data_IF_424612230230
#
_entry.id   IF_424612230230
#
_cell.length_a   1.000
_cell.length_b   1.000
_cell.length_c   1.000
_cell.angle_alpha   90.00
_cell.angle_beta   90.00
_cell.angle_gamma   90.00
#
_symmetry.space_group_name_H-M   'P 1'
#
loop_
_entity.id
_entity.type
_entity.pdbx_description
1 polymer ?
#
# COMPACT_ATOMS: atom_id res chain seq x y z
N UNK A 1 -60.91 61.04 -30.50
CA UNK A 1 -60.35 62.37 -29.57
C UNK A 1 -60.16 61.95 -27.89
N UNK A 2 -59.09 62.10 -27.63
CA UNK A 2 -58.96 62.32 -26.18
C UNK A 2 -58.06 61.82 -25.75
N UNK A 3 -56.17 62.68 -26.13
CA UNK A 3 -54.69 62.06 -25.93
C UNK A 3 -55.04 61.75 -24.06
N UNK A 4 -53.56 60.45 -24.20
CA UNK A 4 -53.37 61.10 -22.73
C UNK A 4 -51.66 60.83 -22.52
N UNK A 5 -51.16 62.10 -22.67
CA UNK A 5 -49.00 61.71 -22.99
C UNK A 5 -48.98 61.51 -20.93
N UNK A 6 -47.73 59.88 -21.56
CA UNK A 6 -47.37 59.58 -19.76
C UNK A 6 -46.39 59.94 -19.62
N UNK A 7 -45.78 61.08 -18.86
CA UNK A 7 -44.65 61.29 -18.66
C UNK A 7 -43.48 60.11 -18.19
N UNK A 8 -42.36 59.85 -18.64
CA UNK A 8 -41.42 59.38 -18.82
C UNK A 8 -40.42 60.00 -17.71
N UNK A 9 -40.80 60.25 -16.40
CA UNK A 9 -39.37 60.76 -16.01
C UNK A 9 -38.21 59.44 -15.83
N UNK A 10 -37.54 60.10 -16.50
CA UNK A 10 -36.31 59.43 -16.30
C UNK A 10 -35.49 60.35 -14.59
N UNK A 11 -35.49 58.87 -13.81
CA UNK A 11 -34.02 59.05 -12.23
C UNK A 11 -33.38 58.70 -12.49
N UNK A 12 -32.12 59.84 -12.73
CA UNK A 12 -30.59 59.34 -13.04
C UNK A 12 -30.40 58.88 -11.41
N UNK A 13 -30.91 58.56 -10.58
CA UNK A 13 -30.24 58.41 -8.82
C UNK A 13 -30.47 56.96 -8.83
N UNK A 14 -31.40 55.95 -9.30
CA UNK A 14 -31.40 54.62 -9.26
C UNK A 14 -29.79 53.81 -9.22
N UNK A 15 -29.34 53.54 -7.61
CA UNK A 15 -28.37 53.52 -7.46
C UNK A 15 -28.13 51.71 -7.83
N UNK A 16 -27.05 51.43 -8.69
CA UNK A 16 -26.90 50.11 -8.88
C UNK A 16 -27.01 49.18 -7.06
N UNK A 17 -27.41 48.38 -7.17
CA UNK A 17 -26.83 47.30 -6.12
C UNK A 17 -25.60 47.12 -6.16
N UNK A 18 -24.77 47.14 -4.94
CA UNK A 18 -23.19 46.43 -5.42
C UNK A 18 -23.33 45.15 -5.80
N UNK A 19 -22.33 44.86 -6.67
CA UNK A 19 -22.22 43.67 -7.28
C UNK A 19 -21.77 42.72 -5.85
N UNK A 20 -22.25 41.95 -5.39
CA UNK A 20 -21.70 41.17 -4.38
C UNK A 20 -20.29 40.68 -5.21
N UNK A 21 -19.35 40.75 -4.56
CA UNK A 21 -18.53 39.84 -4.60
C UNK A 21 -18.17 38.70 -4.12
N UNK A 22 -18.76 37.61 -5.26
CA UNK A 22 -18.49 36.81 -4.75
C UNK A 22 -16.56 35.66 -5.21
N UNK A 23 -16.38 35.82 -3.80
CA UNK A 23 -15.08 35.59 -3.92
C UNK A 23 -14.74 34.15 -3.86
N UNK A 24 -15.08 34.06 -5.27
CA UNK A 24 -14.65 32.13 -6.48
C UNK A 24 -13.24 32.04 -5.78
N UNK A 25 -13.10 31.21 -4.68
CA UNK A 25 -11.39 30.97 -4.54
C UNK A 25 -11.30 29.67 -5.12
N UNK A 26 -10.99 29.69 -6.83
CA UNK A 26 -10.43 29.03 -7.50
C UNK A 26 -9.39 28.02 -6.59
N UNK A 27 -9.56 27.06 -6.03
CA UNK A 27 -8.45 26.54 -5.74
C UNK A 27 -7.85 25.98 -6.82
N UNK A 28 -7.39 26.99 -7.39
CA UNK A 28 -6.21 26.61 -8.86
C UNK A 28 -4.73 25.49 -8.46
N UNK A 29 -4.80 24.78 -7.10
CA UNK A 29 -4.33 23.63 -6.57
C UNK A 29 -4.76 22.37 -6.90
N UNK A 30 -4.01 21.51 -7.93
CA UNK A 30 -4.70 20.00 -7.90
C UNK A 30 -4.21 19.58 -6.39
N UNK A 31 -5.60 18.90 -6.29
CA UNK A 31 -4.94 17.60 -5.14
C UNK A 31 -4.34 16.45 -5.38
N UNK A 32 -2.87 17.41 -5.32
CA UNK A 32 -1.63 16.40 -5.17
C UNK A 32 -1.78 15.43 -3.83
N UNK A 33 -2.50 15.92 -2.97
CA UNK A 33 -2.75 14.88 -1.80
C UNK A 33 -3.54 13.79 -2.12
N UNK A 34 -4.21 13.39 -3.09
CA UNK A 34 -4.26 12.42 -3.33
C UNK A 34 -3.77 10.73 -3.47
N UNK A 35 -2.61 11.28 -4.22
CA UNK A 35 -1.59 10.35 -4.31
C UNK A 35 -1.02 9.60 -2.71
N UNK A 36 -0.74 10.04 -1.96
CA UNK A 36 -0.41 10.42 -0.49
C UNK A 36 -1.42 9.49 0.39
N UNK A 37 -2.48 10.04 0.04
CA UNK A 37 -3.51 9.34 0.52
C UNK A 37 -4.03 7.79 0.13
N UNK A 38 -3.81 7.98 -0.86
CA UNK A 38 -3.78 6.27 -1.93
C UNK A 38 -2.70 5.02 -1.99
N UNK A 39 -1.46 5.70 -1.70
CA UNK A 39 -0.42 5.04 -1.00
C UNK A 39 -0.60 4.55 0.67
N UNK A 40 -0.93 5.54 1.58
CA UNK A 40 -1.17 5.41 2.89
C UNK A 40 -2.27 4.12 2.72
N UNK A 41 -3.20 4.39 2.08
CA UNK A 41 -4.51 3.06 1.58
C UNK A 41 -4.16 1.90 1.50
N UNK A 42 -3.34 1.72 0.70
CA UNK A 42 -2.52 0.60 -0.20
C UNK A 42 -1.34 0.04 1.24
N UNK A 43 -0.81 0.59 1.89
CA UNK A 43 0.30 0.38 2.80
C UNK A 43 -0.54 -0.31 3.87
N UNK A 44 -2.11 0.26 3.95
CA UNK A 44 -2.27 -0.06 5.49
C UNK A 44 -2.92 -1.26 5.02
N UNK A 45 -3.54 -1.43 4.11
CA UNK A 45 -3.98 -3.05 3.41
C UNK A 45 -3.02 -4.43 3.61
N UNK A 46 -1.46 -3.69 3.36
CA UNK A 46 0.05 -4.55 3.70
C UNK A 46 -0.64 -4.87 5.11
N UNK A 47 -0.78 -3.89 6.30
CA UNK A 47 -0.45 -4.41 7.28
C UNK A 47 -1.43 -5.58 7.92
N UNK A 48 -3.00 -5.13 7.16
CA UNK A 48 -4.43 -6.17 7.22
C UNK A 48 -3.28 -7.76 7.27
N UNK A 49 -3.29 -7.56 5.44
CA UNK A 49 -2.85 -9.03 5.07
C UNK A 49 -1.21 -9.43 5.93
N UNK A 50 -0.26 -8.64 6.42
CA UNK A 50 0.74 -9.06 7.62
C UNK A 50 0.02 -10.15 8.73
N UNK A 51 -0.97 -9.35 9.56
CA UNK A 51 -1.88 -9.82 10.60
C UNK A 51 -2.34 -10.96 9.91
N UNK A 52 -3.02 -11.45 8.59
CA UNK A 52 -3.49 -12.33 8.60
C UNK A 52 -2.46 -13.78 8.29
N UNK A 53 -1.54 -13.64 7.81
CA UNK A 53 -0.54 -14.51 7.68
C UNK A 53 -0.15 -14.92 9.03
N UNK A 54 -0.22 -14.03 9.99
CA UNK A 54 0.27 -14.45 11.70
C UNK A 54 -0.79 -15.54 11.78
N UNK A 55 -2.67 -14.91 11.53
CA UNK A 55 -3.48 -15.46 12.12
C UNK A 55 -3.58 -17.21 11.55
N UNK A 56 -2.67 -16.92 9.71
CA UNK A 56 -3.33 -18.48 9.43
C UNK A 56 -2.09 -19.41 9.54
N UNK A 57 -0.54 -19.25 10.50
CA UNK A 57 0.01 -20.17 10.93
C UNK A 57 -0.18 -20.32 12.39
N UNK A 58 -1.24 -20.09 12.74
CA UNK A 58 -1.52 -20.77 14.28
C UNK A 58 -2.03 -21.74 14.02
N UNK A 59 -1.91 -22.47 15.70
CA UNK A 59 -2.60 -23.63 15.65
C UNK A 59 -3.88 -23.41 15.95
N UNK A 60 -4.73 -24.19 15.32
CA UNK A 60 -6.47 -24.41 15.09
C UNK A 60 -6.72 -23.33 14.36
N UNK A 61 -5.94 -22.45 13.79
CA UNK A 61 -6.82 -21.07 13.35
C UNK A 61 -7.50 -22.05 11.58
N UNK A 62 -8.50 -21.29 11.27
CA UNK A 62 -9.68 -21.64 9.81
C UNK A 62 -9.06 -21.21 8.81
N UNK A 63 -8.22 -22.03 8.22
CA UNK A 63 -7.61 -21.54 7.00
C UNK A 63 -7.80 -21.34 5.87
N UNK A 64 -9.19 -22.04 5.72
CA UNK A 64 -9.83 -21.73 4.49
C UNK A 64 -10.84 -20.14 4.67
N UNK A 65 -11.15 -20.20 5.84
CA UNK A 65 -11.30 -18.57 6.10
C UNK A 65 -10.87 -17.35 5.93
N UNK A 66 -9.29 -17.64 6.85
CA UNK A 66 -8.10 -16.44 6.53
C UNK A 66 -7.83 -16.49 5.19
N UNK A 67 -7.45 -17.37 4.49
CA UNK A 67 -7.44 -17.19 2.79
C UNK A 67 -7.90 -16.74 2.25
N UNK A 68 -10.17 -16.72 2.20
CA UNK A 68 -10.64 -15.98 1.94
C UNK A 68 -10.63 -14.33 2.16
N UNK A 69 -10.63 -14.00 3.45
CA UNK A 69 -10.00 -12.80 3.53
C UNK A 69 -8.33 -12.30 3.00
N UNK A 70 -7.50 -13.03 2.94
CA UNK A 70 -6.60 -12.50 2.07
C UNK A 70 -7.16 -12.12 0.44
N UNK A 71 -7.86 -12.96 0.18
CA UNK A 71 -8.22 -13.03 -1.46
C UNK A 71 -8.89 -11.61 -1.30
N UNK A 72 -9.56 -11.17 -0.95
CA UNK A 72 -10.41 -10.10 -0.21
C UNK A 72 -9.87 -8.72 0.18
N UNK A 73 -8.53 -9.16 0.67
CA UNK A 73 -7.64 -8.10 0.98
C UNK A 73 -6.92 -7.73 -0.73
N UNK A 74 -6.44 -8.70 -0.88
CA UNK A 74 -5.09 -8.56 -2.33
C UNK A 74 -6.17 -8.03 -3.33
N UNK A 75 -7.36 -8.08 -3.37
CA UNK A 75 -8.51 -7.85 -4.43
C UNK A 75 -8.90 -6.13 -4.27
N UNK A 76 -8.71 -5.89 -2.60
CA UNK A 76 -8.67 -4.29 -2.24
C UNK A 76 -7.23 -3.60 -2.18
N UNK A 77 -6.37 -4.19 -2.44
CA UNK A 77 -5.17 -3.52 -3.31
C UNK A 77 -4.69 -3.32 -4.88
N UNK A 78 -5.49 -4.34 -5.33
CA UNK A 78 -5.28 -4.68 -6.77
C UNK A 78 -6.37 -3.11 -7.07
N UNK A 79 -7.14 -2.91 -6.48
CA UNK A 79 -8.47 -1.72 -6.44
C UNK A 79 -7.64 -0.46 -6.46
N UNK A 80 -6.93 -0.35 -5.32
CA UNK A 80 -6.00 0.80 -4.94
C UNK A 80 -5.01 0.78 -6.09
N UNK A 81 -4.29 0.28 -6.34
CA UNK A 81 -2.82 0.49 -7.50
C UNK A 81 -3.58 0.71 -8.85
N UNK A 82 -4.62 -0.06 -8.88
CA UNK A 82 -5.21 0.62 -10.38
C UNK A 82 -5.76 1.79 -10.14
N UNK A 83 -6.35 2.20 -9.05
CA UNK A 83 -6.91 3.76 -8.74
C UNK A 83 -5.84 4.71 -9.11
N UNK A 84 -4.37 4.17 -8.66
CA UNK A 84 -3.14 5.27 -8.50
C UNK A 84 -3.39 5.43 -10.22
N UNK A 85 -3.22 4.36 -10.82
CA UNK A 85 -2.70 4.19 -12.30
C UNK A 85 -4.05 5.06 -13.33
N UNK A 86 -5.01 5.17 -12.82
CA UNK A 86 -5.91 5.54 -13.46
C UNK A 86 -5.61 7.30 -13.21
N UNK A 87 -5.95 7.61 -11.96
CA UNK A 87 -5.18 9.13 -11.21
C UNK A 87 -3.84 9.84 -12.15
N UNK A 88 -3.21 8.92 -12.09
CA UNK A 88 -1.33 8.89 -13.08
C UNK A 88 -2.17 9.85 -14.28
N UNK A 89 -2.84 8.59 -14.74
CA UNK A 89 -3.12 9.13 -16.40
C UNK A 89 -3.90 10.20 -16.56
N UNK A 90 -4.87 10.38 -15.72
CA UNK A 90 -5.56 11.46 -15.76
C UNK A 90 -5.15 13.25 -15.24
N UNK A 91 -4.01 13.09 -14.57
CA UNK A 91 -3.35 13.83 -13.74
C UNK A 91 -2.08 14.51 -14.84
N UNK A 92 -2.21 16.03 -15.09
CA UNK A 92 -0.90 16.62 -15.58
C UNK A 92 0.20 16.78 -14.88
N UNK A 93 0.07 17.32 -13.49
CA UNK A 93 1.15 17.59 -12.89
C UNK A 93 0.72 16.72 -11.74
N UNK A 94 1.70 16.02 -11.44
CA UNK A 94 2.04 14.72 -10.25
C UNK A 94 3.03 15.42 -9.05
N UNK A 95 2.92 14.87 -7.93
CA UNK A 95 4.03 15.37 -7.19
C UNK A 95 5.23 15.09 -6.79
N UNK A 96 5.78 14.60 -7.40
CA UNK A 96 7.10 13.76 -7.88
C UNK A 96 6.91 12.92 -9.17
N UNK A 97 8.17 12.23 -9.04
CA UNK A 97 7.92 12.24 -10.70
C UNK A 97 7.58 10.80 -11.33
N UNK A 98 6.04 10.94 -12.39
CA UNK A 98 5.31 9.77 -12.60
C UNK A 98 6.08 8.64 -12.43
N UNK A 99 7.04 8.14 -13.33
CA UNK A 99 7.71 6.66 -13.42
C UNK A 99 7.33 6.56 -12.00
N UNK A 100 8.23 6.61 -10.83
CA UNK A 100 8.66 6.84 -9.33
C UNK A 100 7.19 6.34 -9.10
N UNK A 101 5.84 7.22 -8.96
CA UNK A 101 4.38 6.57 -8.83
C UNK A 101 4.05 5.47 -8.73
N UNK A 102 4.29 4.88 -10.41
CA UNK A 102 3.62 3.84 -10.86
C UNK A 102 4.68 2.99 -10.64
N UNK A 103 6.34 2.95 -10.07
CA UNK A 103 6.94 1.79 -9.56
C UNK A 103 6.63 1.71 -8.50
N UNK A 104 6.96 2.57 -7.42
CA UNK A 104 5.96 2.39 -6.28
C UNK A 104 4.59 2.05 -6.22
N UNK A 105 3.51 2.03 -6.85
CA UNK A 105 2.03 1.27 -6.54
C UNK A 105 2.49 -0.45 -7.46
N UNK A 106 2.97 -0.53 -7.90
CA UNK A 106 3.64 -1.55 -8.30
C UNK A 106 4.19 -2.36 -7.30
N UNK A 107 5.20 -1.88 -6.53
CA UNK A 107 6.11 -2.83 -5.64
C UNK A 107 4.98 -2.75 -4.39
N UNK A 108 3.91 -1.70 -4.19
CA UNK A 108 3.09 -2.16 -2.85
C UNK A 108 2.64 -3.62 -3.45
N UNK A 109 1.60 -3.50 -4.50
CA UNK A 109 1.08 -4.46 -5.20
C UNK A 109 2.04 -6.21 -5.10
N UNK A 110 3.08 -5.79 -5.50
CA UNK A 110 3.90 -6.94 -5.68
C UNK A 110 4.02 -7.56 -4.03
N UNK A 111 4.34 -6.81 -2.88
CA UNK A 111 4.29 -7.33 -1.68
C UNK A 111 3.11 -8.13 -0.89
N UNK A 112 2.02 -7.27 -1.63
CA UNK A 112 0.22 -7.84 -1.43
C UNK A 112 0.02 -9.31 -2.25
N UNK A 113 0.39 -9.59 -3.18
CA UNK A 113 0.67 -10.76 -4.06
C UNK A 113 1.57 -11.84 -3.18
N UNK A 114 2.56 -11.40 -2.89
CA UNK A 114 3.74 -12.71 -2.48
C UNK A 114 3.05 -13.09 -1.34
N UNK A 115 2.20 -11.82 -0.20
CA UNK A 115 1.74 -12.57 1.37
C UNK A 115 0.47 -13.42 0.71
N UNK A 116 -0.32 -13.45 -0.08
CA UNK A 116 -1.59 -13.93 -0.80
C UNK A 116 -1.07 -15.07 -1.03
N UNK A 117 -0.25 -15.13 -2.21
CA UNK A 117 0.14 -16.25 -2.62
C UNK A 117 0.49 -17.44 -1.38
N UNK A 118 1.30 -16.91 -0.26
CA UNK A 118 1.80 -17.67 1.01
C UNK A 118 0.57 -18.20 1.35
N UNK A 119 -0.62 -17.39 1.49
CA UNK A 119 -1.90 -18.15 2.27
C UNK A 119 -2.71 -19.20 1.38
N UNK A 120 -2.40 -19.07 -0.06
CA UNK A 120 -3.30 -19.33 -0.76
C UNK A 120 -2.33 -20.93 -0.68
N UNK A 121 -1.11 -21.10 -0.54
CA UNK A 121 -0.08 -22.36 -0.53
C UNK A 121 -0.70 -22.99 0.42
N UNK A 122 -0.99 -22.61 1.47
CA UNK A 122 -1.22 -23.21 2.77
C UNK A 122 -2.25 -23.69 2.41
N UNK A 123 -3.65 -23.24 2.16
CA UNK A 123 -4.91 -23.95 1.80
C UNK A 123 -4.33 -24.78 0.87
N UNK A 124 -4.13 -24.78 -0.28
CA UNK A 124 -3.87 -25.38 -1.45
C UNK A 124 -2.98 -26.76 -1.37
N UNK A 125 -2.28 -26.91 -0.87
CA UNK A 125 -1.28 -27.52 0.34
C UNK A 125 -1.92 -28.66 1.24
N UNK A 126 -3.01 -27.99 1.93
CA UNK A 126 -3.04 -28.69 2.94
C UNK A 126 -2.51 -28.82 4.74
N UNK A 127 -1.67 -27.34 4.49
CA UNK A 127 -0.59 -27.43 5.77
C UNK A 127 -1.23 -27.17 6.93
N UNK A 128 -1.00 -28.49 7.97
CA UNK A 128 -1.50 -28.08 9.05
C UNK A 128 -0.66 -28.15 10.38
N UNK A 129 0.55 -27.97 9.68
CA UNK A 129 2.17 -27.41 10.56
C UNK A 129 2.83 -27.09 10.14
N UNK A 130 3.56 -26.31 11.06
CA UNK A 130 4.52 -25.46 10.53
C UNK A 130 5.38 -25.55 11.22
N UNK A 131 7.14 -25.39 10.82
CA UNK A 131 8.08 -25.34 11.94
C UNK A 131 7.93 -24.13 13.03
N UNK A 132 8.31 -24.27 14.07
CA UNK A 132 8.07 -23.02 14.86
C UNK A 132 8.89 -21.78 14.56
N UNK A 133 10.05 -21.68 13.89
CA UNK A 133 10.70 -20.51 13.41
C UNK A 133 9.59 -19.37 12.46
N UNK A 134 8.84 -20.28 11.62
CA UNK A 134 8.04 -19.32 10.84
C UNK A 134 7.34 -18.28 11.11
N UNK A 135 7.12 -17.79 12.64
CA UNK A 135 6.35 -17.57 13.61
C UNK A 135 7.66 -16.21 13.20
N UNK A 136 8.61 -16.29 13.17
CA UNK A 136 9.46 -14.98 13.16
C UNK A 136 9.79 -14.49 11.82
N UNK A 137 9.48 -15.21 10.64
CA UNK A 137 9.64 -15.26 9.18
C UNK A 137 7.91 -14.03 9.29
N UNK A 138 7.02 -14.48 9.69
CA UNK A 138 5.49 -13.77 9.60
C UNK A 138 5.59 -12.37 10.44
N UNK A 139 6.45 -12.38 12.29
CA UNK A 139 6.82 -11.34 12.31
C UNK A 139 7.58 -10.15 12.08
N UNK A 140 8.93 -10.88 11.40
CA UNK A 140 9.26 -9.50 10.05
C UNK A 140 8.23 -8.90 9.17
N UNK A 141 7.24 -9.68 8.25
CA UNK A 141 6.91 -9.26 7.71
C UNK A 141 5.97 -7.99 8.37
N UNK A 142 5.05 -8.35 9.81
CA UNK A 142 4.12 -7.80 10.11
C UNK A 142 4.46 -6.14 10.48
N UNK A 143 5.86 -6.19 10.92
CA UNK A 143 6.71 -5.15 11.30
C UNK A 143 7.15 -4.45 10.22
N UNK A 144 7.52 -5.00 9.09
CA UNK A 144 7.59 -4.25 7.87
C UNK A 144 6.65 -3.49 7.22
N UNK A 145 5.32 -3.74 6.94
CA UNK A 145 4.16 -3.53 6.79
C UNK A 145 4.04 -2.52 7.46
N UNK A 146 3.66 -2.19 8.71
CA UNK A 146 3.33 -1.46 10.04
C UNK A 146 4.38 0.18 9.58
N UNK A 147 5.69 -0.12 9.30
CA UNK A 147 6.48 0.48 9.19
C UNK A 147 6.65 1.26 7.64
N UNK A 148 5.77 0.38 6.68
CA UNK A 148 5.66 1.05 5.46
C UNK A 148 4.40 1.67 5.58
N UNK A 149 3.32 1.32 6.19
CA UNK A 149 1.95 1.95 6.67
C UNK A 149 2.55 3.37 6.91
N UNK A 150 3.61 3.58 7.97
CA UNK A 150 4.15 4.99 8.90
C UNK A 150 4.63 6.04 8.14
N UNK A 151 5.19 4.93 6.83
CA UNK A 151 6.14 5.99 5.95
C UNK A 151 5.34 6.55 4.99
N UNK A 152 4.30 5.86 4.02
CA UNK A 152 4.15 6.55 3.33
C UNK A 152 2.94 7.61 3.11
N UNK A 153 2.47 8.19 4.10
CA UNK A 153 2.10 9.40 4.64
C UNK A 153 3.25 10.53 4.47
N UNK A 154 4.13 10.45 5.14
CA UNK A 154 5.72 11.13 5.04
C UNK A 154 6.03 11.57 3.59
N UNK A 155 5.38 10.89 2.83
CA UNK A 155 6.50 10.93 1.18
C UNK A 155 5.57 12.64 0.73
N UNK A 156 4.48 13.09 1.48
CA UNK A 156 4.31 14.57 1.54
C UNK A 156 4.99 15.57 2.07
N UNK A 157 5.75 15.38 2.85
CA UNK A 157 6.64 16.01 3.51
C UNK A 157 8.33 15.99 3.12
N UNK A 158 8.65 14.55 2.57
CA UNK A 158 9.97 14.01 2.46
C UNK A 158 10.91 13.98 4.13
N UNK A 159 10.26 14.01 4.87
CA UNK A 159 10.87 13.93 6.16
C UNK A 159 10.71 12.61 6.80
N UNK A 160 12.18 12.06 8.03
CA UNK A 160 11.83 11.36 8.36
C UNK A 160 11.82 10.17 7.85
N UNK A 161 12.47 9.96 6.61
CA UNK A 161 12.17 8.64 5.44
C UNK A 161 13.34 8.04 5.90
N UNK A 162 14.07 8.15 6.56
CA UNK A 162 15.99 7.30 6.29
C UNK A 162 15.88 6.59 7.52
N UNK A 163 14.97 6.93 8.02
CA UNK A 163 14.61 5.84 9.30
C UNK A 163 13.98 4.41 9.15
N UNK A 164 13.05 5.03 7.95
CA UNK A 164 12.08 3.63 7.49
C UNK A 164 12.94 2.58 6.47
N UNK A 165 13.74 2.92 5.71
CA UNK A 165 14.89 2.13 4.78
C UNK A 165 15.72 1.49 5.78
N UNK A 166 16.57 2.10 6.60
CA UNK A 166 17.40 1.94 7.23
C UNK A 166 16.78 0.27 8.20
N UNK A 167 15.55 0.74 8.66
CA UNK A 167 14.65 -0.70 9.51
C UNK A 167 14.40 -1.82 8.92
N UNK A 168 13.77 -1.12 7.72
CA UNK A 168 13.36 -2.10 6.41
C UNK A 168 14.99 -3.18 6.29
N UNK A 169 15.68 -2.50 5.86
CA UNK A 169 17.21 -3.35 5.67
C UNK A 169 17.16 -4.03 6.31
N UNK A 170 17.27 -3.52 7.67
CA UNK A 170 17.29 -4.58 8.80
C UNK A 170 16.17 -5.68 9.03
N UNK A 171 15.25 -5.78 8.87
CA UNK A 171 14.43 -6.37 8.70
C UNK A 171 14.35 -7.32 7.66
N UNK A 172 14.77 -7.37 6.11
CA UNK A 172 15.17 -7.78 5.58
C UNK A 172 16.58 -9.10 6.02
N UNK A 173 17.31 -8.09 6.07
CA UNK A 173 18.51 -8.87 6.79
C UNK A 173 17.80 -10.10 8.00
N UNK A 174 17.54 -9.45 8.86
CA UNK A 174 16.67 -10.55 9.93
C UNK A 174 16.07 -11.75 9.53
N UNK A 175 14.77 -11.76 8.20
CA UNK A 175 14.31 -12.50 7.65
C UNK A 175 14.94 -13.93 6.84
N UNK A 176 16.03 -13.03 6.01
CA UNK A 176 17.31 -13.57 5.49
C UNK A 176 17.57 -14.82 6.29
N UNK A 177 18.26 -14.28 7.36
CA UNK A 177 18.70 -15.68 8.09
C UNK A 177 17.99 -16.55 9.02
N UNK A 178 16.34 -15.98 9.15
CA UNK A 178 15.30 -16.75 9.71
C UNK A 178 14.97 -17.89 8.86
N UNK A 179 14.93 -17.33 7.52
CA UNK A 179 14.85 -18.17 6.08
C UNK A 179 15.70 -19.38 5.88
N UNK A 180 16.99 -18.98 6.10
CA UNK A 180 18.10 -20.24 6.15
C UNK A 180 18.26 -21.09 7.11
N UNK A 181 17.44 -20.67 8.31
CA UNK A 181 17.50 -21.91 9.29
C UNK A 181 16.44 -22.79 8.89
N UNK A 182 15.19 -22.20 8.49
CA UNK A 182 14.14 -22.24 8.08
C UNK A 182 14.63 -23.73 6.96
N UNK A 183 15.06 -23.53 6.10
CA UNK A 183 15.37 -24.49 4.83
C UNK A 183 16.65 -25.28 5.49
N UNK A 184 17.29 -25.04 6.49
CA UNK A 184 18.22 -25.94 7.58
C UNK A 184 17.81 -26.95 8.13
N UNK A 185 16.84 -26.62 8.62
CA UNK A 185 15.39 -27.43 9.62
C UNK A 185 14.68 -28.63 8.50
N UNK A 186 14.24 -28.06 7.32
CA UNK A 186 13.74 -28.57 6.38
C UNK A 186 14.18 -30.03 5.77
N UNK A 187 15.15 -29.45 5.77
CA UNK A 187 16.13 -30.36 5.39
C UNK A 187 17.40 -31.21 5.98
N UNK A 188 17.13 -31.15 7.46
CA UNK A 188 17.57 -32.25 8.45
C UNK A 188 17.58 -33.73 8.68
N UNK A 189 16.47 -33.90 7.56
CA UNK A 189 15.90 -35.55 7.56
C UNK A 189 15.07 -35.41 8.57
N UNK A 190 13.92 -34.71 9.50
CA UNK A 190 12.81 -34.79 10.27
C UNK A 190 11.67 -34.93 9.42
N UNK A 191 11.35 -34.22 7.77
CA UNK A 191 10.24 -33.78 7.35
C UNK A 191 10.13 -35.21 6.25
N UNK A 192 9.59 -35.71 6.05
CA UNK A 192 9.16 -36.43 4.52
C UNK A 192 9.36 -35.74 3.09
N UNK A 193 9.99 -35.62 1.62
CA UNK A 193 10.18 -34.99 0.78
C UNK A 193 9.20 -34.58 0.33
N UNK A 194 7.50 -34.93 0.39
CA UNK A 194 6.68 -33.79 0.15
C UNK A 194 6.53 -32.66 1.59
N UNK A 195 6.69 -33.21 2.43
CA UNK A 195 6.24 -31.89 3.16
C UNK A 195 7.14 -31.38 3.32
N UNK A 196 8.30 -31.28 3.07
CA UNK A 196 9.58 -30.51 1.88
C UNK A 196 9.23 -29.40 1.64
N UNK A 197 9.04 -30.29 0.61
CA UNK A 197 8.24 -29.16 -0.60
C UNK A 197 7.29 -28.46 -0.92
N UNK A 198 6.03 -28.53 -0.21
CA UNK A 198 5.43 -27.83 0.49
C UNK A 198 5.39 -26.88 1.16
N UNK A 199 6.02 -27.03 2.39
CA UNK A 199 6.85 -26.05 3.59
C UNK A 199 7.92 -24.76 2.85
N UNK A 200 8.69 -25.68 2.16
CA UNK A 200 9.34 -24.62 1.55
C UNK A 200 8.84 -23.63 0.50
N UNK A 201 7.75 -24.07 -0.20
CA UNK A 201 7.36 -23.19 -1.43
C UNK A 201 6.20 -22.27 -0.33
N UNK A 202 5.42 -22.28 0.58
CA UNK A 202 5.40 -21.31 1.50
C UNK A 202 6.06 -20.33 2.07
N UNK A 203 7.65 -21.11 2.36
CA UNK A 203 8.66 -20.20 2.70
C UNK A 203 9.36 -19.51 2.32
N UNK A 204 9.44 -19.91 0.87
CA UNK A 204 9.90 -19.00 -0.31
C UNK A 204 9.24 -17.79 -0.39
N UNK A 205 7.77 -17.89 -0.69
CA UNK A 205 6.95 -16.89 -0.63
C UNK A 205 6.94 -15.66 0.69
N UNK A 206 7.18 -16.47 1.60
CA UNK A 206 7.22 -15.43 3.00
C UNK A 206 8.41 -14.42 2.58
N UNK A 207 9.73 -15.19 1.94
CA UNK A 207 10.85 -14.85 2.10
C UNK A 207 10.96 -13.20 0.91
N UNK A 208 10.07 -14.05 -0.17
CA UNK A 208 10.10 -12.67 -1.66
C UNK A 208 9.29 -11.79 -1.03
N UNK A 209 8.52 -11.79 0.02
CA UNK A 209 7.53 -10.65 0.57
C UNK A 209 8.64 -9.62 1.11
N UNK A 210 9.37 -10.38 1.52
CA UNK A 210 10.73 -9.16 2.30
C UNK A 210 11.27 -8.54 1.90
N UNK A 211 11.86 -9.27 0.72
CA UNK A 211 12.47 -9.25 -0.48
C UNK A 211 11.91 -7.68 -1.48
N UNK A 212 10.28 -7.77 -1.35
CA UNK A 212 9.42 -6.70 -2.01
C UNK A 212 9.48 -6.00 -0.84
N UNK A 213 9.72 -5.72 0.23
CA UNK A 213 9.40 -4.57 1.17
C UNK A 213 10.62 -4.29 1.12
N UNK A 214 11.96 -4.55 0.75
CA UNK A 214 13.14 -3.80 0.78
C UNK A 214 13.32 -2.85 -0.37
N UNK A 215 12.33 -3.56 -1.56
CA UNK A 215 12.23 -2.64 -2.99
C UNK A 215 11.21 -1.58 -3.05
N UNK A 216 10.50 -1.86 -2.39
CA UNK A 216 9.62 -0.60 -1.87
C UNK A 216 10.14 0.13 -1.14
N UNK A 217 11.04 0.03 -0.10
CA UNK A 217 12.16 0.59 1.23
C UNK A 217 12.72 1.87 -0.16
N UNK A 218 13.92 0.56 -1.02
CA UNK A 218 14.83 1.40 -1.89
C UNK A 218 14.31 2.52 -3.20
N UNK A 219 13.18 2.91 -3.61
CA UNK A 219 12.15 3.05 -4.25
C UNK A 219 11.81 4.36 -3.42
N UNK A 220 11.40 4.41 -2.12
CA UNK A 220 11.48 5.87 -1.15
C UNK A 220 12.33 6.54 -0.47
N UNK A 221 13.53 5.84 -0.90
CA UNK A 221 14.69 6.50 -0.74
C UNK A 221 15.41 7.13 -2.31
N UNK A 222 14.94 6.67 -3.19
CA UNK A 222 15.43 6.86 -4.46
C UNK A 222 14.32 8.27 -4.83
N UNK A 223 13.24 7.99 -4.38
CA UNK A 223 12.02 9.46 -4.28
C UNK A 223 12.37 10.98 -3.59
N UNK A 224 12.91 10.29 -2.12
CA UNK A 224 13.54 11.05 -1.06
C UNK A 224 14.50 11.48 -1.60
N UNK A 225 15.45 11.01 -2.19
CA UNK A 225 16.82 11.70 -2.66
C UNK A 225 16.38 12.55 -4.16
N UNK A 226 15.98 12.45 -5.05
CA UNK A 226 15.18 13.21 -6.17
C UNK A 226 14.86 14.68 -5.63
N UNK A 227 13.75 14.46 -4.65
CA UNK A 227 13.12 15.81 -3.96
C UNK A 227 13.70 16.63 -3.42
N UNK A 228 15.06 16.29 -2.64
CA UNK A 228 15.74 17.05 -1.33
C UNK A 228 16.45 18.37 -2.05
#
# INVERSE_FOLDING_TARGET
MVLFAADCAYDPLRTIPALQEYDVRLRLTPREDSFYDMFADSANNLVTAARLLVEIISDGADREAIAEKMRACEHAGDECTHAIMRRLNETFITPFDREDIYNLASLLDDVMDEMEEAADLVVLYKIDTFPKDIVQQVEVLERAAELTAEAMPRLRSMKQLNEYWIEINRLENQGDQVYRKLLAHLFSGEYDALTVMKLKEVIDRLEEAADAFEHVANTVETIAVKES
#
